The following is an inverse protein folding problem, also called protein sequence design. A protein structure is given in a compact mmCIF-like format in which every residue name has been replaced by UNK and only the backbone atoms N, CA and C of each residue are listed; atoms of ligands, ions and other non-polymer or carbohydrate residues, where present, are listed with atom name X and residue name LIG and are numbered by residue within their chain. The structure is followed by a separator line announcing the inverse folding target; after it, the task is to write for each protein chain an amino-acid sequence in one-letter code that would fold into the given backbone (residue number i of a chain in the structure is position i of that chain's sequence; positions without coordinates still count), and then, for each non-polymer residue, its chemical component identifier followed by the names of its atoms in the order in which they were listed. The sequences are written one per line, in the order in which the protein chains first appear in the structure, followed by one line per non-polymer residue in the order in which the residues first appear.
data_IF_857563426573
#
_entry.id   IF_857563426573
#
_cell.length_a   1.000
_cell.length_b   1.000
_cell.length_c   1.000
_cell.angle_alpha   90.00
_cell.angle_beta   90.00
_cell.angle_gamma   90.00
#
_symmetry.space_group_name_H-M   'P 1'
#
loop_
_entity.id
_entity.type
_entity.pdbx_description
1 polymer ?
#
# COMPACT_ATOMS: atom_id res chain seq x y z
N UNK A 1 24.24 0.73 10.65
CA UNK A 1 24.68 0.97 11.74
C UNK A 1 25.90 1.29 12.40
N UNK A 2 25.65 2.47 12.89
CA UNK A 2 26.61 3.20 13.46
C UNK A 2 27.46 2.68 14.31
N UNK A 3 28.41 1.83 14.67
CA UNK A 3 28.86 1.28 15.52
C UNK A 3 29.82 1.80 16.59
N UNK A 4 28.79 2.32 17.48
CA UNK A 4 29.61 2.82 18.61
C UNK A 4 30.33 1.87 19.80
N UNK A 5 29.49 0.57 19.88
CA UNK A 5 30.76 -0.67 20.03
C UNK A 5 31.99 -0.35 20.34
N UNK A 6 32.50 0.09 18.92
CA UNK A 6 34.18 0.20 19.04
C UNK A 6 34.75 1.32 19.35
N UNK A 7 34.18 2.19 19.85
CA UNK A 7 34.46 3.14 20.55
C UNK A 7 35.04 3.25 22.14
N UNK A 8 34.50 2.33 22.64
CA UNK A 8 34.38 2.28 23.80
C UNK A 8 35.78 1.07 24.20
N UNK A 9 35.49 0.25 23.13
CA UNK A 9 36.82 -0.43 23.64
C UNK A 9 38.20 -0.50 22.71
N UNK A 10 38.34 0.82 22.07
CA UNK A 10 39.55 1.62 21.18
C UNK A 10 40.80 1.88 22.32
N UNK A 11 41.40 1.96 22.30
CA UNK A 11 42.83 2.19 23.27
C UNK A 11 42.76 4.24 23.14
N UNK A 12 41.69 4.11 22.59
CA UNK A 12 41.72 5.95 22.87
C UNK A 12 40.83 6.57 23.99
N UNK A 13 39.71 5.47 24.44
CA UNK A 13 39.12 5.36 25.10
C UNK A 13 39.54 5.20 26.51
N UNK A 14 40.67 4.27 26.99
CA UNK A 14 41.32 4.70 27.93
C UNK A 14 42.07 5.51 28.59
N UNK A 15 42.59 6.49 27.00
CA UNK A 15 42.82 8.03 27.26
C UNK A 15 42.28 9.18 27.38
N UNK A 16 41.11 9.23 27.42
CA UNK A 16 40.21 10.02 27.69
C UNK A 16 39.62 10.07 29.45
N UNK A 17 39.55 11.60 29.61
CA UNK A 17 39.53 12.43 31.19
C UNK A 17 38.09 11.49 31.60
N UNK A 18 37.75 11.53 32.64
CA UNK A 18 36.64 11.49 33.64
C UNK A 18 35.73 12.07 32.88
N UNK A 19 35.61 13.29 32.81
CA UNK A 19 34.79 14.31 31.79
C UNK A 19 34.10 13.42 30.52
N UNK A 20 35.23 13.41 29.87
CA UNK A 20 34.94 12.78 28.33
C UNK A 20 34.56 11.58 28.17
N UNK A 21 34.42 10.64 29.24
CA UNK A 21 33.97 9.46 29.47
C UNK A 21 32.94 9.66 29.95
N UNK A 22 32.15 10.56 30.70
CA UNK A 22 30.73 11.05 31.14
C UNK A 22 30.18 11.20 30.15
N UNK A 23 30.66 12.63 28.94
CA UNK A 23 30.13 12.59 27.83
C UNK A 23 29.92 11.50 26.79
N UNK A 24 30.49 10.39 26.79
CA UNK A 24 30.98 9.17 25.78
C UNK A 24 29.74 8.59 26.08
N UNK A 25 29.46 8.38 27.39
CA UNK A 25 28.33 7.57 28.11
C UNK A 25 26.81 8.11 28.00
N UNK A 26 27.05 9.49 28.39
CA UNK A 26 25.38 10.48 27.84
C UNK A 26 25.04 10.02 26.36
N UNK A 27 25.85 10.26 25.39
CA UNK A 27 25.94 10.37 23.90
C UNK A 27 25.70 9.06 23.32
N UNK A 28 26.35 8.11 24.06
CA UNK A 28 26.43 6.19 23.67
C UNK A 28 24.53 5.94 24.36
N UNK A 29 24.36 6.87 25.90
CA UNK A 29 22.71 6.21 25.98
C UNK A 29 21.74 7.21 25.18
N UNK A 30 21.98 8.36 24.61
CA UNK A 30 20.98 9.13 23.94
C UNK A 30 20.88 8.57 22.66
N UNK A 31 21.86 7.96 22.04
CA UNK A 31 21.99 6.79 20.55
C UNK A 31 20.95 5.59 20.78
N UNK A 32 21.47 5.17 22.14
CA UNK A 32 20.72 4.04 22.24
C UNK A 32 18.90 3.98 22.57
N UNK A 33 18.39 5.06 23.33
CA UNK A 33 17.27 5.74 23.21
C UNK A 33 16.73 5.63 21.67
N UNK A 34 17.73 6.63 20.76
CA UNK A 34 17.32 6.81 19.62
C UNK A 34 17.04 5.35 18.81
N UNK A 35 18.00 4.58 18.70
CA UNK A 35 17.51 3.38 18.13
C UNK A 35 16.41 2.76 18.54
N UNK A 36 16.01 2.56 19.74
CA UNK A 36 14.91 2.21 20.40
C UNK A 36 13.70 2.29 19.56
N UNK A 37 13.46 4.23 19.34
CA UNK A 37 12.45 4.92 19.34
C UNK A 37 12.63 4.94 17.46
N UNK A 38 13.73 4.55 16.58
CA UNK A 38 13.48 4.15 15.04
C UNK A 38 12.75 3.34 14.49
N UNK A 39 12.35 2.67 15.01
CA UNK A 39 10.99 1.85 14.58
C UNK A 39 9.59 2.32 14.13
N UNK A 40 9.44 2.92 15.65
CA UNK A 40 8.18 3.84 16.13
C UNK A 40 7.93 5.02 15.04
N UNK A 41 9.20 5.66 14.86
CA UNK A 41 9.54 7.00 13.73
C UNK A 41 9.33 6.43 12.32
N UNK A 42 9.64 5.32 12.01
CA UNK A 42 9.35 4.68 10.93
C UNK A 42 8.65 4.59 10.12
N UNK A 43 7.53 3.61 11.08
CA UNK A 43 6.04 3.30 11.27
C UNK A 43 5.61 4.74 10.72
N UNK A 44 5.55 5.47 11.80
CA UNK A 44 4.63 7.19 11.44
C UNK A 44 5.00 7.74 10.07
N UNK A 45 6.08 7.52 9.68
CA UNK A 45 6.64 8.24 8.30
C UNK A 45 6.38 7.85 6.98
N UNK A 46 6.04 5.86 7.28
CA UNK A 46 5.47 5.17 5.90
C UNK A 46 3.97 5.41 6.18
N UNK A 47 3.35 5.50 7.45
CA UNK A 47 2.14 6.04 7.70
C UNK A 47 1.43 7.53 6.66
N UNK A 48 2.18 8.49 7.12
CA UNK A 48 2.61 9.78 6.78
C UNK A 48 2.69 9.45 4.94
N UNK A 49 3.63 8.88 4.67
CA UNK A 49 3.65 9.08 2.97
C UNK A 49 3.19 8.03 2.50
N UNK A 50 2.44 6.67 2.72
CA UNK A 50 1.12 6.33 1.76
C UNK A 50 0.05 7.13 1.80
N UNK A 51 -0.10 7.74 3.02
CA UNK A 51 -1.79 8.88 2.94
C UNK A 51 -1.39 9.91 1.83
N UNK A 52 -0.53 10.22 1.87
CA UNK A 52 0.27 11.33 0.90
C UNK A 52 -0.10 10.61 -0.77
N UNK A 53 0.92 9.69 -0.74
CA UNK A 53 0.88 8.86 -2.56
C UNK A 53 -0.50 9.05 -2.80
N UNK A 54 -1.27 7.91 -1.79
CA UNK A 54 -3.13 7.48 -2.32
C UNK A 54 -3.65 8.57 -2.49
N UNK A 55 -3.73 9.92 -1.68
CA UNK A 55 -3.97 11.09 -2.10
C UNK A 55 -4.10 11.32 -3.12
N UNK A 56 -2.79 11.67 -3.43
CA UNK A 56 -2.22 12.04 -5.23
C UNK A 56 -2.76 10.79 -6.78
N UNK A 57 -3.01 9.73 -6.36
CA UNK A 57 -2.88 8.92 -7.09
C UNK A 57 -4.45 9.06 -7.40
N UNK A 58 -5.06 9.08 -6.41
CA UNK A 58 -6.58 9.47 -6.34
C UNK A 58 -6.88 10.41 -7.33
N UNK A 59 -6.63 11.91 -7.03
CA UNK A 59 -6.57 13.17 -7.07
C UNK A 59 -6.08 12.87 -8.96
N UNK A 60 -5.07 12.44 -9.33
CA UNK A 60 -4.74 11.93 -10.68
C UNK A 60 -6.02 11.35 -11.60
N UNK A 61 -6.82 10.10 -11.10
CA UNK A 61 -7.51 9.93 -11.91
C UNK A 61 -8.88 11.00 -11.85
N UNK A 62 -8.73 11.77 -10.82
CA UNK A 62 -10.56 12.41 -11.50
C UNK A 62 -10.05 13.59 -12.21
N UNK A 63 -8.97 14.04 -12.38
CA UNK A 63 -8.05 14.64 -13.35
C UNK A 63 -7.89 14.26 -14.59
N UNK A 64 -8.07 13.20 -15.00
CA UNK A 64 -8.28 12.20 -16.42
C UNK A 64 -9.57 12.25 -16.88
N UNK A 65 -10.64 12.74 -16.26
CA UNK A 65 -11.96 13.13 -16.59
C UNK A 65 -12.26 13.72 -17.44
N UNK A 66 -12.68 13.31 -18.49
CA UNK A 66 -12.83 14.96 -20.25
C UNK A 66 -14.12 15.44 -19.64
N UNK A 67 -14.45 16.80 -19.73
CA UNK A 67 -15.66 17.22 -19.37
C UNK A 67 -16.09 17.02 -21.06
N UNK A 68 -17.39 17.20 -21.19
CA UNK A 68 -18.26 16.92 -22.25
C UNK A 68 -18.59 18.43 -22.81
N UNK A 69 -17.86 18.41 -24.11
CA UNK A 69 -17.75 20.25 -25.01
C UNK A 69 -19.34 19.82 -25.68
N UNK A 70 -19.84 18.85 -25.64
CA UNK A 70 -21.18 18.47 -27.00
C UNK A 70 -22.26 17.78 -26.29
N UNK A 71 -23.52 17.98 -26.16
CA UNK A 71 -24.00 16.87 -25.73
C UNK A 71 -24.45 15.93 -26.27
N UNK A 72 -23.88 14.78 -27.62
CA UNK A 72 -22.99 13.82 -27.78
C UNK A 72 -22.46 13.59 -26.98
N UNK A 73 -21.60 14.11 -26.01
CA UNK A 73 -20.65 13.50 -25.44
C UNK A 73 -20.83 13.59 -23.98
N UNK A 74 -21.87 13.83 -23.68
CA UNK A 74 -22.58 13.77 -22.33
C UNK A 74 -22.92 12.37 -21.72
N UNK A 75 -23.13 11.61 -22.29
CA UNK A 75 -22.74 9.96 -22.14
C UNK A 75 -21.26 9.47 -21.89
N UNK A 76 -21.04 9.46 -22.43
CA UNK A 76 -19.24 9.22 -22.10
C UNK A 76 -18.77 9.93 -21.05
N UNK A 77 -18.93 10.75 -20.98
CA UNK A 77 -18.50 11.51 -19.71
C UNK A 77 -18.98 10.98 -18.68
N UNK A 78 -20.62 10.55 -18.33
CA UNK A 78 -20.96 10.35 -17.09
C UNK A 78 -20.93 8.70 -17.26
N UNK A 79 -19.85 7.93 -18.31
CA UNK A 79 -19.40 6.70 -18.09
C UNK A 79 -17.90 6.88 -17.58
N UNK A 80 -17.49 8.17 -18.02
CA UNK A 80 -15.94 8.07 -16.91
C UNK A 80 -15.82 8.41 -16.02
N UNK A 81 -17.22 9.44 -15.25
CA UNK A 81 -17.38 9.27 -13.73
C UNK A 81 -17.74 8.45 -12.83
N UNK A 82 -18.28 6.98 -13.35
CA UNK A 82 -18.61 6.02 -13.21
C UNK A 82 -17.10 5.53 -13.29
N UNK A 83 -16.51 4.94 -14.07
CA UNK A 83 -14.99 4.35 -14.13
C UNK A 83 -14.25 4.86 -12.89
N UNK A 84 -14.22 6.08 -12.79
CA UNK A 84 -13.40 7.09 -11.71
C UNK A 84 -14.00 6.28 -10.29
N UNK A 85 -15.37 6.70 -10.06
CA UNK A 85 -15.95 6.37 -8.65
C UNK A 85 -15.48 4.73 -8.66
N UNK A 86 -15.38 3.93 -9.50
CA UNK A 86 -15.08 2.39 -9.07
C UNK A 86 -13.59 2.67 -9.09
N UNK A 87 -12.96 3.26 -9.08
CA UNK A 87 -11.25 3.60 -8.84
C UNK A 87 -10.76 4.24 -8.36
N UNK A 88 -11.87 4.65 -7.71
CA UNK A 88 -11.49 5.47 -6.09
C UNK A 88 -11.64 4.72 -5.08
N UNK A 89 -13.10 4.00 -5.12
CA UNK A 89 -13.03 2.42 -4.50
C UNK A 89 -12.43 1.67 -3.79
N UNK A 90 -11.22 1.68 -5.42
CA UNK A 90 -10.66 0.10 -5.46
C UNK A 90 -9.06 0.93 -4.61
N UNK A 91 -8.93 1.79 -4.53
CA UNK A 91 -7.38 2.31 -3.93
C UNK A 91 -8.15 3.07 -2.18
N UNK A 92 -9.40 2.96 -2.17
CA UNK A 92 -9.34 3.46 -0.61
C UNK A 92 -9.50 2.19 0.12
N UNK A 93 -10.38 1.02 -0.63
CA UNK A 93 -9.87 -0.39 -0.05
C UNK A 93 -8.28 -0.39 0.30
N UNK A 94 -7.30 -0.44 -0.81
CA UNK A 94 -6.00 -0.86 -0.76
C UNK A 94 -5.39 0.39 0.40
N UNK A 95 -5.72 1.61 0.43
CA UNK A 95 -5.42 2.53 2.14
C UNK A 95 -5.85 1.87 3.08
N UNK A 96 -7.16 1.46 3.05
CA UNK A 96 -7.98 1.13 4.52
C UNK A 96 -6.93 -0.21 4.87
N UNK A 97 -6.87 -1.01 3.95
CA UNK A 97 -6.39 -2.13 4.64
C UNK A 97 -4.91 -1.98 5.10
N UNK A 98 -3.91 -0.76 4.34
CA UNK A 98 -2.64 -0.50 4.52
C UNK A 98 -2.78 -0.03 5.91
N UNK A 99 -4.13 1.29 6.34
CA UNK A 99 -4.16 1.85 7.43
C UNK A 99 -4.42 0.60 8.53
N UNK A 100 -4.90 -0.06 8.32
CA UNK A 100 -5.34 -1.45 9.14
C UNK A 100 -4.13 -1.84 9.93
N UNK A 101 -3.25 -2.13 8.54
CA UNK A 101 -2.20 -3.13 8.80
C UNK A 101 -0.85 -2.56 9.86
N UNK A 102 -1.17 -1.46 9.42
CA UNK A 102 0.01 0.13 10.08
C UNK A 102 -0.41 0.10 11.22
N UNK A 103 -1.33 0.16 12.01
CA UNK A 103 -2.65 0.34 13.35
C UNK A 103 -2.64 -0.82 14.12
N UNK A 104 -2.59 -1.54 13.70
CA UNK A 104 -2.79 -2.95 14.63
C UNK A 104 -1.64 -4.03 14.06
N UNK A 105 -1.10 -4.00 13.34
CA UNK A 105 -0.28 -4.88 13.09
C UNK A 105 1.37 -5.25 12.89
N UNK A 106 1.67 -3.99 12.24
CA UNK A 106 2.89 -3.67 12.03
C UNK A 106 3.26 -2.73 12.83
N UNK A 107 3.71 -2.66 14.33
CA UNK A 107 4.38 -2.07 15.27
C UNK A 107 5.76 -1.78 15.34
N UNK A 108 6.63 -2.31 14.57
CA UNK A 108 8.22 -1.95 14.48
C UNK A 108 8.84 -2.25 12.70
N UNK A 109 7.92 -1.67 11.75
CA UNK A 109 8.22 -1.66 10.22
C UNK A 109 9.93 -1.79 10.16
N UNK A 110 10.35 -2.79 9.83
CA UNK A 110 12.32 -2.95 9.38
C UNK A 110 12.26 -2.94 8.17
N UNK A 111 13.20 -2.34 7.25
CA UNK A 111 14.00 -1.88 6.13
C UNK A 111 13.10 -3.04 4.99
N UNK A 112 13.08 -4.35 5.51
CA UNK A 112 12.43 -5.00 4.09
C UNK A 112 10.97 -4.73 4.15
N UNK A 113 9.92 -4.46 5.27
CA UNK A 113 8.63 -3.63 5.41
C UNK A 113 8.69 -2.55 4.26
N UNK A 114 9.14 -2.26 4.51
CA UNK A 114 9.46 -0.25 3.89
C UNK A 114 9.50 -0.63 2.40
N UNK A 115 10.72 -1.29 1.84
CA UNK A 115 11.27 -1.89 0.88
C UNK A 115 9.98 -2.42 -0.23
N UNK A 116 9.33 -3.19 0.68
CA UNK A 116 7.27 -4.10 0.04
C UNK A 116 6.60 -3.07 0.04
N UNK A 117 6.78 -2.05 0.54
CA UNK A 117 5.13 -0.59 1.21
C UNK A 117 5.99 0.36 -0.30
N UNK A 118 7.07 0.28 -0.25
CA UNK A 118 7.52 1.76 -1.90
C UNK A 118 7.10 0.61 -2.83
N UNK A 119 7.44 -0.94 -3.26
CA UNK A 119 6.92 -1.33 -4.03
C UNK A 119 5.18 -1.62 -4.23
N UNK A 120 4.70 -1.59 -3.13
CA UNK A 120 3.18 -1.48 -3.42
C UNK A 120 2.92 -0.36 -4.07
N UNK A 121 3.14 1.01 -3.65
CA UNK A 121 3.54 2.23 -3.45
C UNK A 121 3.49 2.45 -5.44
N UNK A 122 4.21 2.17 -5.68
CA UNK A 122 4.93 2.26 -6.97
C UNK A 122 4.24 1.67 -7.90
N UNK A 123 3.51 0.29 -7.80
CA UNK A 123 2.40 -0.20 -8.30
C UNK A 123 1.05 0.09 -8.24
N UNK A 124 0.48 0.89 -7.13
CA UNK A 124 -0.67 1.73 -7.04
C UNK A 124 -0.79 3.20 -7.78
N UNK A 125 0.79 3.60 -7.75
CA UNK A 125 1.15 4.39 -8.93
C UNK A 125 0.62 4.33 -10.57
N UNK A 126 0.49 3.07 -11.13
CA UNK A 126 0.30 2.43 -12.45
C UNK A 126 -1.11 2.48 -12.48
N UNK A 127 -2.00 2.71 -11.58
CA UNK A 127 -3.46 2.20 -11.63
C UNK A 127 -3.99 3.43 -12.06
N UNK A 128 -3.87 5.01 -12.09
CA UNK A 128 -4.10 6.34 -12.60
C UNK A 128 -4.06 6.02 -14.11
N UNK A 129 -3.17 5.52 -14.76
CA UNK A 129 -2.27 4.87 -16.27
C UNK A 129 -3.26 4.06 -16.44
N UNK A 130 -3.55 3.02 -15.99
CA UNK A 130 -4.98 1.86 -16.22
C UNK A 130 -6.35 2.16 -16.35
N UNK A 131 -6.53 3.31 -15.30
CA UNK A 131 -7.57 3.90 -15.44
C UNK A 131 -7.97 4.75 -16.93
N UNK A 132 -6.90 5.61 -17.10
CA UNK A 132 -6.99 6.49 -18.10
C UNK A 132 -7.23 5.56 -19.39
N UNK A 133 -6.42 4.29 -19.33
CA UNK A 133 -6.53 3.95 -20.68
C UNK A 133 -7.95 3.07 -21.27
N UNK A 134 -9.45 2.44 -19.86
CA UNK A 134 -9.89 1.69 -19.88
C UNK A 134 -10.91 3.26 -19.98
N UNK A 135 -11.42 4.69 -19.33
CA UNK A 135 -11.53 5.75 -20.42
C UNK A 135 -11.36 5.58 -21.57
N UNK A 136 -10.25 5.48 -22.40
CA UNK A 136 -9.98 6.09 -23.71
C UNK A 136 -11.03 4.98 -24.26
N UNK A 137 -10.35 3.77 -24.26
CA UNK A 137 -10.67 2.61 -24.77
C UNK A 137 -11.30 1.29 -24.26
N UNK A 138 -12.56 1.46 -24.19
CA UNK A 138 -13.65 -0.01 -23.18
C UNK A 138 -13.50 -0.60 -24.44
N UNK A 139 -12.00 -2.12 -23.77
CA UNK A 139 -11.77 -2.65 -24.60
C UNK A 139 -10.80 -4.23 -23.24
N UNK A 140 -11.05 -5.60 -23.19
CA UNK A 140 -11.02 -6.17 -22.78
C UNK A 140 -9.58 -6.16 -22.54
N UNK A 141 -8.52 -5.55 -23.78
CA UNK A 141 -7.35 -5.61 -23.75
C UNK A 141 -7.08 -4.73 -22.40
N UNK A 142 -7.39 -3.48 -22.46
CA UNK A 142 -7.65 -2.34 -21.16
C UNK A 142 -7.71 -3.20 -19.63
N UNK A 143 -9.00 -3.46 -19.47
CA UNK A 143 -9.46 -4.53 -18.55
C UNK A 143 -8.52 -5.29 -18.09
N UNK A 144 -7.60 -6.17 -19.13
CA UNK A 144 -7.02 -6.89 -18.33
C UNK A 144 -5.38 -6.43 -17.75
N UNK A 145 -5.31 -5.66 -18.52
CA UNK A 145 -3.79 -5.04 -17.62
C UNK A 145 -3.98 -4.24 -16.82
N UNK A 146 -5.31 -3.42 -16.16
CA UNK A 146 -5.36 -3.16 -15.22
C UNK A 146 -6.01 -4.31 -14.47
N UNK A 147 -6.29 -5.60 -14.59
CA UNK A 147 -6.60 -6.92 -13.86
C UNK A 147 -5.05 -6.88 -13.38
N UNK A 148 -4.01 -7.35 -13.92
CA UNK A 148 -2.71 -7.24 -13.85
C UNK A 148 -2.20 -6.52 -13.05
N UNK A 149 -2.10 -5.09 -13.30
CA UNK A 149 -1.95 -4.31 -11.94
C UNK A 149 -2.41 -4.56 -10.86
N UNK A 150 -3.53 -4.45 -10.72
CA UNK A 150 -4.21 -4.89 -9.57
C UNK A 150 -4.07 -6.23 -9.07
N UNK A 151 -3.69 -6.97 -9.83
CA UNK A 151 -3.20 -8.06 -9.19
C UNK A 151 -2.03 -8.44 -8.49
N UNK A 152 -0.83 -7.77 -9.03
CA UNK A 152 0.27 -7.89 -8.65
C UNK A 152 -0.10 -6.93 -6.90
N UNK A 153 -0.27 -5.67 -6.79
CA UNK A 153 -0.26 -4.87 -5.76
C UNK A 153 -1.17 -5.37 -5.19
N UNK A 154 -1.86 -6.26 -5.25
CA UNK A 154 -2.60 -7.24 -3.69
C UNK A 154 -1.31 -8.18 -3.65
N UNK A 155 -0.38 -8.73 -4.35
CA UNK A 155 0.48 -9.77 -4.06
C UNK A 155 1.78 -8.94 -2.66
N UNK A 156 1.82 -7.59 -3.81
CA UNK A 156 2.50 -6.66 -2.47
C UNK A 156 1.87 -6.36 -1.38
N UNK A 157 0.50 -6.18 -1.38
CA UNK A 157 0.14 -5.42 0.41
C UNK A 157 0.18 -6.86 1.01
N UNK A 158 -0.14 -8.23 0.49
CA UNK A 158 0.15 -9.43 1.32
C UNK A 158 1.65 -9.43 1.58
N UNK A 159 2.55 -9.02 1.41
CA UNK A 159 4.11 -9.08 1.50
C UNK A 159 4.05 -8.07 2.80
N UNK A 160 3.89 -6.75 2.51
CA UNK A 160 4.22 -5.98 3.13
C UNK A 160 3.51 -6.17 4.77
N UNK A 161 2.25 -6.90 4.63
CA UNK A 161 1.43 -7.41 6.25
C UNK A 161 2.04 -8.67 6.60
N UNK A 162 3.03 -9.49 5.53
CA UNK A 162 3.25 -10.56 6.21
C UNK A 162 5.01 -10.31 6.94
N UNK A 163 5.55 -9.80 6.21
CA UNK A 163 7.07 -8.59 6.64
C UNK A 163 6.54 -7.94 7.65
N UNK A 164 5.64 -7.03 7.50
CA UNK A 164 5.92 -6.33 8.93
C UNK A 164 4.86 -6.74 10.34
N UNK A 165 4.16 -7.59 9.99
CA UNK A 165 3.69 -8.71 11.07
C UNK A 165 4.56 -9.48 11.92
N UNK A 166 5.80 -9.89 10.98
CA UNK A 166 6.98 -10.78 11.47
C UNK A 166 7.28 -10.84 12.78
N UNK A 167 7.58 -9.20 13.62
CA UNK A 167 8.03 -9.56 14.91
C UNK A 167 6.63 -9.85 15.60
N UNK A 168 5.66 -9.33 15.69
CA UNK A 168 4.45 -10.16 15.98
C UNK A 168 3.99 -11.17 15.94
N UNK A 169 4.77 -11.92 15.20
CA UNK A 169 4.52 -13.28 14.63
C UNK A 169 5.06 -14.63 16.27
N UNK A 170 5.87 -14.10 17.03
CA UNK A 170 6.70 -14.19 17.85
C UNK A 170 6.07 -15.15 18.95
N UNK A 171 4.64 -14.77 19.56
CA UNK A 171 4.06 -14.81 20.59
C UNK A 171 2.66 -14.52 20.70
N UNK A 172 2.01 -14.57 19.06
CA UNK A 172 0.74 -15.74 18.81
C UNK A 172 0.71 -16.35 17.50
N UNK A 173 0.06 -17.86 18.30
CA UNK A 173 -0.01 -18.62 17.17
C UNK A 173 -1.65 -18.68 16.43
N UNK A 174 -2.16 -17.78 16.55
CA UNK A 174 -3.69 -17.53 16.44
C UNK A 174 -3.98 -16.34 15.37
N UNK A 175 -2.59 -15.52 15.50
CA UNK A 175 -3.14 -14.28 14.76
C UNK A 175 -2.71 -14.35 13.01
N UNK A 176 -1.64 -15.66 12.72
CA UNK A 176 -1.27 -15.76 11.41
C UNK A 176 -2.27 -16.51 10.70
N UNK A 177 -3.00 -17.41 11.45
CA UNK A 177 -4.11 -18.10 10.44
C UNK A 177 -4.95 -17.39 10.33
N UNK A 178 -5.81 -16.68 11.22
CA UNK A 178 -6.75 -15.49 11.03
C UNK A 178 -6.81 -14.69 9.94
N UNK A 179 -4.99 -13.77 9.82
CA UNK A 179 -5.02 -12.50 9.26
C UNK A 179 -4.84 -13.10 7.99
N UNK A 180 -4.03 -13.96 7.48
CA UNK A 180 -3.51 -14.20 6.38
C UNK A 180 -4.43 -15.39 5.62
N UNK A 181 -5.29 -15.67 6.31
CA UNK A 181 -6.59 -16.83 5.63
C UNK A 181 -7.82 -15.91 5.28
N UNK A 182 -7.85 -14.53 6.16
CA UNK A 182 -9.06 -13.58 6.12
C UNK A 182 -8.55 -12.93 4.75
N UNK A 183 -7.57 -12.55 4.63
CA UNK A 183 -6.72 -11.69 3.74
C UNK A 183 -6.64 -12.61 2.74
N UNK A 184 -6.20 -13.51 2.42
CA UNK A 184 -6.43 -14.84 1.58
C UNK A 184 -7.70 -14.96 0.56
N UNK A 185 -8.55 -14.86 1.66
CA UNK A 185 -10.28 -15.12 1.53
C UNK A 185 -11.04 -14.25 0.49
N UNK A 186 -10.73 -12.91 0.93
CA UNK A 186 -10.91 -12.08 0.66
C UNK A 186 -10.41 -11.78 -0.57
N UNK A 187 -8.93 -11.93 -1.24
CA UNK A 187 -7.94 -11.56 -2.17
C UNK A 187 -9.12 -12.98 -3.22
N UNK A 188 -8.91 -14.31 -2.95
CA UNK A 188 -10.19 -15.03 -3.39
C UNK A 188 -11.27 -14.65 -4.23
N UNK A 189 -12.07 -14.00 -3.06
CA UNK A 189 -13.71 -13.17 -3.58
C UNK A 189 -13.59 -12.46 -4.95
N UNK A 190 -12.64 -11.33 -4.26
CA UNK A 190 -12.31 -10.28 -5.02
C UNK A 190 -11.63 -10.72 -6.26
N UNK A 191 -10.59 -12.00 -6.38
CA UNK A 191 -10.76 -12.39 -7.79
C UNK A 191 -11.42 -13.14 -8.76
N UNK A 192 -12.23 -13.58 -7.84
CA UNK A 192 -13.56 -14.50 -8.41
C UNK A 192 -14.35 -13.27 -8.89
N UNK A 193 -14.77 -12.48 -8.07
CA UNK A 193 -15.50 -11.51 -8.37
C UNK A 193 -15.14 -10.44 -9.54
N UNK A 194 -13.69 -10.17 -9.82
CA UNK A 194 -13.02 -10.29 -11.37
C UNK A 194 -12.91 -10.26 -12.38
N UNK A 195 -12.70 -11.87 -12.23
CA UNK A 195 -13.27 -12.88 -13.05
C UNK A 195 -14.21 -13.57 -13.97
N UNK A 196 -15.18 -12.74 -12.91
CA UNK A 196 -16.90 -13.21 -13.34
C UNK A 196 -16.86 -11.99 -13.79
N UNK A 197 -16.40 -10.85 -13.90
CA UNK A 197 -16.99 -9.60 -14.05
C UNK A 197 -16.06 -9.55 -15.84
N UNK A 198 -14.73 -9.69 -15.77
CA UNK A 198 -14.42 -10.05 -17.11
C UNK A 198 -15.38 -10.76 -17.94
N UNK A 199 -15.95 -12.18 -17.23
CA UNK A 199 -16.56 -13.02 -18.32
C UNK A 199 -17.72 -12.62 -18.62
N UNK A 200 -18.22 -11.73 -17.79
CA UNK A 200 -19.32 -11.24 -17.68
C UNK A 200 -19.52 -9.93 -19.08
N UNK A 201 -18.54 -9.24 -19.08
CA UNK A 201 -18.33 -8.22 -19.78
C UNK A 201 -18.07 -8.87 -21.70
N UNK A 202 -17.95 -10.01 -21.43
CA UNK A 202 -17.55 -10.78 -23.00
C UNK A 202 -18.80 -10.79 -23.92
N UNK A 203 -20.03 -10.89 -22.41
CA UNK A 203 -21.52 -11.31 -23.32
C UNK A 203 -22.13 -10.50 -23.13
N UNK A 204 -22.17 -9.30 -22.20
CA UNK A 204 -22.84 -8.25 -22.18
C UNK A 204 -22.17 -7.05 -21.27
N UNK A 205 -21.49 -6.29 -21.87
CA UNK A 205 -20.55 -4.89 -21.42
C UNK A 205 -21.79 -4.06 -20.46
N UNK A 206 -22.94 -3.62 -20.99
CA UNK A 206 -23.48 -2.85 -20.57
C UNK A 206 -24.17 -3.56 -18.66
N UNK A 207 -24.28 -4.67 -18.40
CA UNK A 207 -24.69 -5.60 -17.24
C UNK A 207 -23.27 -5.78 -16.62
N UNK A 208 -22.31 -6.20 -16.95
CA UNK A 208 -21.34 -6.30 -16.56
C UNK A 208 -20.77 -4.74 -15.82
N UNK A 209 -21.16 -4.10 -16.43
CA UNK A 209 -21.37 -2.13 -15.59
C UNK A 209 -21.50 -2.18 -14.30
N UNK A 210 -23.15 -3.11 -14.69
CA UNK A 210 -24.09 -2.43 -13.30
C UNK A 210 -23.36 -3.84 -12.30
N UNK A 211 -23.31 -4.94 -12.12
CA UNK A 211 -23.17 -5.67 -11.29
C UNK A 211 -21.83 -5.56 -10.59
N UNK A 212 -20.74 -4.81 -11.19
CA UNK A 212 -19.75 -4.19 -10.57
C UNK A 212 -20.09 -3.35 -9.68
N UNK A 213 -20.87 -2.35 -10.02
CA UNK A 213 -21.56 -1.36 -8.47
C UNK A 213 -22.16 -2.08 -7.43
N UNK A 214 -22.73 -3.66 -7.22
CA UNK A 214 -23.75 -3.65 -6.31
C UNK A 214 -22.74 -4.65 -5.66
N UNK A 215 -21.63 -5.13 -5.97
CA UNK A 215 -20.94 -6.71 -5.78
C UNK A 215 -19.72 -6.10 -4.72
N UNK A 216 -19.05 -4.59 -5.00
CA UNK A 216 -18.00 -4.35 -4.37
C UNK A 216 -18.71 -3.01 -2.93
N UNK A 217 -19.52 -3.54 -2.57
CA UNK A 217 -19.81 -2.64 -1.49
C UNK A 217 -19.88 -4.17 -0.23
#
# INVERSE_FOLDING_TARGET
MFKLHNVFDSRHYRRLSSVQKEELKEARDKVHQAQQKEPERLREHLETFNDAVIAIIITIIVLQIQPAFKASQYLEFLGNIVIFIIAFFIIADFWYDLHIAFSYFIFKPDKITAICDFCLLATLSLLPVMTKWIMMRDSAFAVTNFGIVYFIAQILKVFVQYFGAKPLMRSSQVMNIMMVKTSVHRIILVFLLTLFLILLSLVVPKVAMFLFHLFHF
#
